data_IF_812956787467
#
_entry.id   IF_812956787467
#
_cell.length_a   1.000
_cell.length_b   1.000
_cell.length_c   1.000
_cell.angle_alpha   90.00
_cell.angle_beta   90.00
_cell.angle_gamma   90.00
#
_symmetry.space_group_name_H-M   'P 1'
#
loop_
_entity.id
_entity.type
_entity.pdbx_description
1 polymer ?
#
# COMPACT_ATOMS: atom_id res chain seq x y z
N UNK A 1 -53.89 -13.83 40.59
CA UNK A 1 -52.84 -14.26 39.22
C UNK A 1 -52.70 -13.52 37.95
N UNK A 2 -51.45 -12.61 38.22
CA UNK A 2 -50.60 -12.29 37.16
C UNK A 2 -49.43 -12.61 36.83
N UNK A 3 -49.17 -12.79 35.31
CA UNK A 3 -47.90 -13.08 34.75
C UNK A 3 -47.14 -12.46 34.37
N UNK A 4 -45.94 -12.40 35.31
CA UNK A 4 -44.92 -11.80 35.05
C UNK A 4 -43.99 -12.83 34.25
N UNK A 5 -43.58 -12.04 33.14
CA UNK A 5 -43.10 -12.31 32.12
C UNK A 5 -41.87 -11.08 32.71
N UNK A 6 -40.10 -11.74 32.42
CA UNK A 6 -39.13 -10.77 32.40
C UNK A 6 -39.03 -9.79 31.40
N UNK A 7 -38.71 -8.83 31.36
CA UNK A 7 -38.49 -7.68 30.40
C UNK A 7 -37.19 -8.07 29.85
N UNK A 8 -36.79 -7.90 28.36
CA UNK A 8 -35.71 -8.00 27.79
C UNK A 8 -34.42 -6.98 27.65
N UNK A 9 -33.99 -6.35 29.33
CA UNK A 9 -33.38 -5.49 29.60
C UNK A 9 -32.27 -6.08 30.02
N UNK A 10 -32.34 -7.06 30.63
CA UNK A 10 -31.28 -7.46 31.79
C UNK A 10 -29.49 -8.65 31.44
N UNK A 11 -29.44 -8.35 29.61
CA UNK A 11 -28.43 -8.87 28.99
C UNK A 11 -27.32 -7.88 29.71
N UNK A 12 -26.81 -8.50 30.81
CA UNK A 12 -25.09 -8.46 30.78
C UNK A 12 -24.51 -8.80 30.13
N UNK A 13 -23.67 -7.80 29.32
CA UNK A 13 -22.88 -7.53 28.32
C UNK A 13 -21.37 -8.55 29.16
N UNK A 14 -21.00 -9.64 28.20
CA UNK A 14 -20.32 -10.41 28.96
C UNK A 14 -18.72 -9.57 28.48
N UNK A 15 -17.99 -9.70 28.76
CA UNK A 15 -16.76 -9.30 27.97
C UNK A 15 -16.41 -9.87 26.74
N UNK A 16 -15.54 -8.13 26.14
CA UNK A 16 -15.78 -8.31 24.39
C UNK A 16 -14.73 -9.34 24.06
N UNK A 17 -15.18 -10.06 23.08
CA UNK A 17 -14.62 -11.07 22.58
C UNK A 17 -14.00 -10.51 21.38
N UNK A 18 -12.51 -10.36 21.62
CA UNK A 18 -11.19 -10.27 20.65
C UNK A 18 -12.00 -10.84 19.30
N UNK A 19 -12.24 -10.52 18.00
CA UNK A 19 -12.63 -10.62 16.83
C UNK A 19 -11.41 -11.29 16.25
N UNK A 20 -12.05 -12.78 15.99
CA UNK A 20 -10.73 -13.87 16.36
C UNK A 20 -9.89 -13.76 14.70
N UNK A 21 -10.49 -12.73 13.76
CA UNK A 21 -9.88 -12.50 12.15
C UNK A 21 -8.92 -11.44 12.99
N UNK A 22 -8.31 -11.20 13.96
CA UNK A 22 -7.01 -10.40 14.04
C UNK A 22 -5.65 -11.16 13.32
N UNK A 23 -5.03 -11.87 13.11
CA UNK A 23 -4.17 -12.06 12.54
C UNK A 23 -2.95 -10.92 13.17
N UNK A 24 -2.52 -11.80 14.43
CA UNK A 24 -1.24 -10.28 14.65
C UNK A 24 -0.51 -10.31 14.22
N UNK A 25 -0.13 -9.25 13.10
CA UNK A 25 0.70 -8.96 11.97
C UNK A 25 1.86 -8.80 12.90
N UNK A 26 2.85 -10.04 12.74
CA UNK A 26 4.27 -10.63 13.23
C UNK A 26 5.22 -9.42 12.54
N UNK A 27 6.08 -7.50 13.07
CA UNK A 27 6.35 -6.95 12.21
C UNK A 27 7.97 -7.26 11.62
N UNK A 28 8.38 -7.89 10.89
CA UNK A 28 9.74 -7.95 10.34
C UNK A 28 10.48 -6.86 10.94
N UNK A 29 11.67 -7.27 10.99
CA UNK A 29 12.80 -5.77 11.11
C UNK A 29 12.88 -4.89 10.50
N UNK A 30 12.46 -5.15 9.09
CA UNK A 30 12.70 -4.53 7.86
C UNK A 30 11.66 -3.31 8.30
N UNK A 31 10.58 -3.67 8.38
CA UNK A 31 9.14 -2.89 8.52
C UNK A 31 9.49 -1.59 9.46
N UNK A 32 10.74 -1.40 10.28
CA UNK A 32 10.64 -0.72 11.39
C UNK A 32 11.35 0.51 10.80
N UNK A 33 12.50 0.18 9.81
CA UNK A 33 13.78 0.78 9.36
C UNK A 33 12.79 1.53 8.38
N UNK A 34 11.54 0.87 7.37
CA UNK A 34 11.23 1.95 6.37
C UNK A 34 10.03 2.50 7.55
N UNK A 35 9.71 2.49 8.31
CA UNK A 35 8.50 3.16 9.13
C UNK A 35 9.61 4.75 9.63
N UNK A 36 10.61 4.04 10.39
CA UNK A 36 11.66 5.29 10.43
C UNK A 36 11.99 6.70 9.08
N UNK A 37 12.14 5.95 7.94
CA UNK A 37 12.35 6.46 6.89
C UNK A 37 11.13 7.15 6.26
N UNK A 38 10.20 6.96 6.31
CA UNK A 38 8.47 7.63 6.38
C UNK A 38 8.29 8.75 7.20
N UNK A 39 8.94 8.52 8.54
CA UNK A 39 9.03 9.81 9.26
C UNK A 39 9.84 10.75 9.28
N UNK A 40 11.38 9.87 9.22
CA UNK A 40 11.99 11.19 8.71
C UNK A 40 12.07 12.61 7.56
N UNK A 41 11.40 11.99 6.14
CA UNK A 41 11.27 12.25 5.15
C UNK A 41 9.61 12.81 4.98
N UNK A 42 8.92 12.12 5.45
CA UNK A 42 7.29 12.42 4.97
C UNK A 42 7.41 12.10 3.23
N UNK A 43 6.13 12.65 3.34
CA UNK A 43 5.74 12.77 1.55
C UNK A 43 4.81 11.61 1.44
N UNK A 44 4.36 11.37 -0.08
CA UNK A 44 3.95 10.15 -0.85
C UNK A 44 4.98 8.93 -0.71
N UNK A 45 4.33 7.88 -0.24
CA UNK A 45 4.83 6.41 -0.80
C UNK A 45 4.34 6.10 -1.63
N UNK A 46 4.60 5.46 -3.01
CA UNK A 46 4.10 4.16 -3.35
C UNK A 46 4.48 3.07 -3.36
N UNK A 47 3.48 2.79 -3.20
CA UNK A 47 3.73 0.82 -2.64
C UNK A 47 3.39 0.04 -4.07
N UNK A 48 4.37 -0.71 -4.37
CA UNK A 48 4.53 -1.50 -5.89
C UNK A 48 4.65 -3.04 -5.63
N UNK A 49 4.03 -3.44 -6.28
CA UNK A 49 4.47 -5.36 -6.16
C UNK A 49 3.34 -5.97 -6.89
N UNK A 50 3.83 -6.97 -6.83
CA UNK A 50 2.87 -8.45 -7.13
C UNK A 50 1.59 -8.80 -6.45
N UNK A 51 0.04 -9.22 -6.66
CA UNK A 51 -0.98 -9.69 -6.15
C UNK A 51 -0.34 -10.37 -5.24
N UNK A 52 -1.16 -10.46 -3.64
CA UNK A 52 -0.90 -11.10 -2.75
C UNK A 52 0.46 -11.22 -2.66
N UNK A 53 1.55 -10.11 -2.50
CA UNK A 53 3.07 -10.08 -2.23
C UNK A 53 2.55 -9.37 -0.68
N UNK A 54 1.53 -8.94 -0.03
CA UNK A 54 1.61 -8.59 1.11
C UNK A 54 2.09 -6.82 1.37
N UNK A 55 1.46 -6.29 0.37
CA UNK A 55 1.29 -4.71 0.24
C UNK A 55 0.07 -4.27 1.06
N UNK A 56 -0.89 -4.82 1.36
CA UNK A 56 -1.94 -4.56 1.96
C UNK A 56 -1.80 -4.16 3.30
N UNK A 57 -1.42 -5.76 3.98
CA UNK A 57 -1.17 -5.74 5.10
C UNK A 57 0.24 -4.77 5.43
N UNK A 58 1.24 -4.84 4.77
CA UNK A 58 2.20 -3.68 4.99
C UNK A 58 1.85 -2.34 5.03
N UNK A 59 0.84 -1.99 4.51
CA UNK A 59 -0.13 -0.23 4.41
C UNK A 59 -0.77 -0.36 5.80
N UNK A 60 -1.85 -1.51 6.23
CA UNK A 60 -2.36 -1.54 7.50
C UNK A 60 -1.03 -1.14 8.85
N UNK A 61 -0.48 -1.86 8.84
CA UNK A 61 0.49 -1.79 9.60
C UNK A 61 1.15 -0.08 9.91
N UNK A 62 1.69 0.40 8.86
CA UNK A 62 2.45 1.70 8.40
C UNK A 62 1.46 2.40 9.24
N UNK A 63 -0.55 2.13 8.61
CA UNK A 63 -1.18 3.24 9.17
C UNK A 63 -1.17 3.47 10.86
N UNK A 64 -1.22 2.04 11.39
CA UNK A 64 -1.39 2.16 12.74
C UNK A 64 -0.63 2.66 13.31
N UNK A 65 1.10 2.23 12.74
CA UNK A 65 1.91 3.01 13.86
C UNK A 65 2.44 3.99 13.46
N UNK A 66 2.54 4.69 12.47
CA UNK A 66 1.89 6.22 12.27
C UNK A 66 1.09 7.15 12.72
N UNK A 67 -0.35 6.47 13.15
CA UNK A 67 -0.86 7.06 14.30
C UNK A 67 -0.64 6.97 15.44
N UNK A 68 0.10 5.84 15.76
CA UNK A 68 0.36 5.94 17.20
C UNK A 68 1.81 6.98 17.52
N UNK A 69 2.35 7.32 16.02
CA UNK A 69 3.53 8.46 16.49
C UNK A 69 2.69 9.63 16.24
N UNK A 70 1.21 9.76 16.48
CA UNK A 70 1.08 11.35 16.55
C UNK A 70 0.74 11.84 14.92
N UNK A 71 1.15 11.28 13.90
CA UNK A 71 1.29 11.66 12.57
C UNK A 71 0.45 11.30 11.62
N UNK A 72 -0.22 12.75 11.33
CA UNK A 72 -1.48 12.54 10.04
C UNK A 72 -1.06 11.73 9.15
N UNK A 73 -1.92 10.69 8.85
CA UNK A 73 -1.41 9.69 7.26
C UNK A 73 -2.69 9.54 6.04
N UNK A 74 -2.41 9.76 4.88
CA UNK A 74 -3.52 9.33 4.42
C UNK A 74 -3.08 8.08 3.57
N UNK A 75 -4.04 7.15 3.35
CA UNK A 75 -4.67 6.11 2.81
C UNK A 75 -5.45 6.80 1.12
N UNK A 76 -4.26 6.34 0.04
CA UNK A 76 -4.84 6.04 -1.63
C UNK A 76 -4.91 5.14 -1.59
N UNK A 77 -6.05 3.91 -1.75
CA UNK A 77 -6.31 2.49 -2.66
C UNK A 77 -6.82 2.62 -3.76
N UNK A 78 -5.56 2.64 -4.57
CA UNK A 78 -5.94 2.13 -6.18
C UNK A 78 -5.83 1.03 -6.71
N UNK A 79 -5.81 0.17 -5.72
CA UNK A 79 -6.63 -1.48 -6.12
C UNK A 79 -7.61 -1.54 -6.20
N UNK A 80 -8.28 -1.44 -7.75
CA UNK A 80 -9.26 -1.29 -8.47
C UNK A 80 -9.78 -3.06 -8.49
N UNK A 81 -8.73 -3.87 -8.26
CA UNK A 81 -9.58 -5.53 -8.50
C UNK A 81 -9.69 -5.89 -7.05
N UNK A 82 -8.59 -5.80 -6.21
CA UNK A 82 -8.97 -6.14 -4.86
C UNK A 82 -9.16 -4.63 -3.55
N UNK A 83 -10.04 -3.65 -3.73
CA UNK A 83 -9.75 -2.94 -2.94
C UNK A 83 -10.06 -2.71 -1.25
N UNK A 84 -9.37 -2.27 -0.75
CA UNK A 84 -9.42 -2.69 0.50
C UNK A 84 -10.46 -1.47 1.38
N UNK A 85 -10.61 -0.28 0.72
CA UNK A 85 -11.40 0.73 1.10
C UNK A 85 -12.79 0.99 0.27
N UNK A 86 -12.90 1.18 -0.37
CA UNK A 86 -14.10 1.08 -1.36
C UNK A 86 -14.58 -0.54 -1.95
N UNK A 87 -15.72 -0.27 -2.88
CA UNK A 87 -16.07 -1.27 -3.93
C UNK A 87 -14.98 -1.71 -4.82
N UNK A 88 -15.42 -2.98 -5.05
CA UNK A 88 -14.25 -3.20 -6.49
C UNK A 88 -14.97 -2.14 -7.66
N UNK A 89 -13.29 -1.64 -8.40
CA UNK A 89 -13.54 -0.98 -9.67
C UNK A 89 -13.64 0.52 -8.73
N UNK A 90 -13.27 0.23 -8.37
CA UNK A 90 -12.85 2.40 -7.38
C UNK A 90 -11.37 2.41 -6.97
N UNK A 91 -11.19 3.48 -7.19
CA UNK A 91 -10.02 4.56 -6.41
C UNK A 91 -10.55 5.29 -5.01
N UNK A 92 -10.21 5.16 -4.43
CA UNK A 92 -10.66 5.54 -3.20
C UNK A 92 -9.54 6.41 -1.90
N UNK A 93 -9.84 7.14 -1.47
CA UNK A 93 -8.84 7.97 -0.09
C UNK A 93 -9.72 8.00 1.39
N UNK A 94 -8.56 7.66 2.21
CA UNK A 94 -9.15 8.59 3.42
C UNK A 94 -7.60 8.93 3.92
N UNK A 95 -8.41 10.37 4.73
CA UNK A 95 -7.62 10.62 5.86
C UNK A 95 -7.67 9.52 7.53
N UNK A 96 -6.49 9.49 7.83
CA UNK A 96 -6.47 8.87 9.23
C UNK A 96 -5.90 9.58 10.11
N UNK A 97 -6.40 9.87 10.82
CA UNK A 97 -5.65 11.21 12.17
C UNK A 97 -5.69 10.05 13.82
N UNK A 98 -6.50 9.38 14.23
CA UNK A 98 -5.88 8.59 14.98
C UNK A 98 -7.00 7.29 14.84
N UNK A 99 -6.84 6.43 16.23
CA UNK A 99 -7.45 4.89 15.97
C UNK A 99 -8.72 4.63 15.96
N UNK A 100 -9.33 5.66 16.06
CA UNK A 100 -11.24 5.74 15.60
C UNK A 100 -11.38 5.52 14.22
N UNK A 101 -10.61 6.88 14.01
CA UNK A 101 -10.61 6.75 11.57
C UNK A 101 -10.09 5.94 11.11
N UNK A 102 -8.94 4.70 12.01
CA UNK A 102 -8.73 3.33 11.34
C UNK A 102 -9.92 2.40 11.74
N UNK A 103 -10.24 2.43 12.33
CA UNK A 103 -11.41 1.13 13.32
C UNK A 103 -12.48 1.63 12.13
N UNK A 104 -13.01 2.60 12.23
CA UNK A 104 -13.78 3.68 11.50
C UNK A 104 -13.57 3.48 9.13
N UNK A 105 -13.38 2.19 9.12
CA UNK A 105 -12.64 2.19 8.04
C UNK A 105 -13.39 2.45 6.50
N UNK A 106 -14.04 3.50 6.68
CA UNK A 106 -15.27 3.96 5.04
C UNK A 106 -14.24 5.11 4.34
N UNK A 107 -13.84 5.08 3.33
CA UNK A 107 -13.46 6.45 2.11
C UNK A 107 -14.50 7.47 2.78
N UNK A 108 -13.14 8.55 2.45
CA UNK A 108 -14.36 10.05 2.58
C UNK A 108 -14.18 10.76 0.89
N UNK A 109 -13.23 10.29 -0.39
CA UNK A 109 -13.74 10.46 -1.43
C UNK A 109 -13.43 9.40 -2.53
N UNK A 110 -14.18 8.80 -3.58
CA UNK A 110 -14.26 7.67 -4.34
C UNK A 110 -14.91 7.77 -5.95
N UNK A 111 -13.88 7.71 -6.75
CA UNK A 111 -14.06 7.65 -7.99
C UNK A 111 -14.05 5.82 -8.45
N UNK A 112 -15.01 5.96 -9.56
CA UNK A 112 -15.66 4.54 -9.77
C UNK A 112 -15.17 4.95 -11.33
N UNK A 113 -14.42 3.20 -12.04
CA UNK A 113 -13.63 3.46 -12.72
C UNK A 113 -14.08 2.49 -14.23
N UNK A 114 -15.16 1.63 -14.04
CA UNK A 114 -16.53 1.30 -14.72
C UNK A 114 -15.94 -0.39 -14.74
N UNK A 115 -14.64 -0.53 -14.16
CA UNK A 115 -14.03 -2.18 -14.33
C UNK A 115 -13.39 -2.03 -13.29
N UNK A 116 -13.01 -3.80 -13.08
CA UNK A 116 -12.00 -3.70 -11.98
C UNK A 116 -10.77 -4.19 -12.91
N UNK A 117 -10.62 -4.29 -14.05
CA UNK A 117 -9.52 -4.86 -14.55
C UNK A 117 -8.39 -3.39 -14.80
N UNK A 118 -7.43 -3.62 -14.52
CA UNK A 118 -7.31 -2.21 -14.59
C UNK A 118 -6.13 -2.25 -16.09
N UNK A 119 -6.16 -3.24 -17.09
CA UNK A 119 -5.72 -2.81 -18.26
C UNK A 119 -6.17 -2.03 -19.22
N UNK A 120 -7.67 -2.37 -19.02
CA UNK A 120 -8.40 -1.49 -19.79
C UNK A 120 -8.45 0.45 -19.69
N UNK A 121 -8.30 0.88 -18.31
CA UNK A 121 -8.19 2.13 -18.18
C UNK A 121 -7.06 2.92 -17.46
N UNK A 122 -5.95 2.15 -17.94
CA UNK A 122 -4.85 2.66 -17.42
C UNK A 122 -4.49 4.33 -17.39
N UNK A 123 -4.96 5.09 -18.48
CA UNK A 123 -4.72 6.71 -18.13
C UNK A 123 -5.72 7.47 -17.18
N UNK A 124 -6.68 7.04 -17.37
CA UNK A 124 -7.87 7.39 -16.12
C UNK A 124 -7.53 6.31 -14.36
N UNK A 125 -6.56 5.45 -14.61
CA UNK A 125 -5.77 5.19 -12.98
C UNK A 125 -5.05 5.84 -12.48
N UNK A 126 -4.31 6.34 -13.40
CA UNK A 126 -2.84 7.18 -13.41
C UNK A 126 -3.44 8.61 -13.04
N UNK A 127 -4.23 9.29 -13.42
CA UNK A 127 -4.94 10.74 -13.79
C UNK A 127 -5.89 10.97 -12.16
N UNK A 128 -6.65 9.63 -11.76
CA UNK A 128 -7.77 9.54 -11.10
C UNK A 128 -6.21 9.60 -9.63
N UNK A 129 -5.73 8.88 -9.81
CA UNK A 129 -4.51 8.16 -8.18
C UNK A 129 -3.75 9.49 -8.06
N UNK A 130 -3.34 10.32 -9.21
CA UNK A 130 -2.41 11.79 -9.23
C UNK A 130 -3.89 12.91 -8.39
N UNK A 131 -5.04 12.12 -8.60
CA UNK A 131 -6.04 13.69 -8.28
C UNK A 131 -6.39 13.37 -6.86
N UNK A 132 -6.05 12.02 -6.47
CA UNK A 132 -6.77 11.65 -5.08
C UNK A 132 -5.02 12.04 -3.86
N UNK A 133 -4.35 11.55 -4.80
CA UNK A 133 -2.93 12.27 -3.66
C UNK A 133 -3.08 13.32 -3.81
N UNK A 134 -3.02 14.43 -4.76
CA UNK A 134 -3.38 16.27 -4.07
C UNK A 134 -4.15 16.04 -3.19
N UNK A 135 -5.62 15.68 -3.39
CA UNK A 135 -6.27 16.21 -2.63
C UNK A 135 -5.38 15.59 -0.94
N UNK A 136 -4.85 14.56 -0.78
CA UNK A 136 -4.28 13.97 0.34
C UNK A 136 -3.02 14.85 0.56
N UNK A 137 -2.75 15.41 -0.14
CA UNK A 137 -1.33 16.54 0.05
C UNK A 137 -2.34 18.13 1.01
N UNK A 138 -3.15 18.04 0.94
CA UNK A 138 -3.75 19.10 1.83
C UNK A 138 -3.60 18.93 3.35
N UNK A 139 -3.83 17.37 3.94
CA UNK A 139 -4.37 17.33 5.42
C UNK A 139 -3.78 16.18 5.83
N UNK A 140 -2.32 15.66 4.88
CA UNK A 140 -1.52 14.34 5.51
C UNK A 140 0.02 14.83 5.11
N UNK A 141 0.73 14.64 6.34
CA UNK A 141 2.03 14.45 6.39
C UNK A 141 2.26 13.38 5.43
N UNK A 142 2.38 12.22 5.69
CA UNK A 142 2.56 10.86 5.11
C UNK A 142 1.20 10.23 3.94
N UNK A 143 1.42 10.03 2.52
CA UNK A 143 0.19 9.54 2.16
C UNK A 143 0.60 8.37 1.20
N UNK A 144 -0.09 7.59 1.79
CA UNK A 144 0.06 5.67 1.43
C UNK A 144 -0.80 5.51 0.60
N UNK A 145 -0.22 5.38 -0.98
CA UNK A 145 -0.62 4.97 -1.84
C UNK A 145 -0.43 3.41 -2.30
N UNK A 146 -1.64 2.15 -1.50
CA UNK A 146 -1.56 1.43 -2.16
C UNK A 146 -1.85 1.10 -3.41
N UNK A 147 -1.52 -0.44 -4.41
CA UNK A 147 -1.96 0.10 -5.73
C UNK A 147 -2.09 -1.43 -5.96
N UNK A 148 -2.49 -1.76 -7.64
CA UNK A 148 -2.69 -3.30 -8.34
C UNK A 148 -1.74 -4.13 -8.06
N UNK A 149 -1.90 -5.10 -8.21
CA UNK A 149 -0.91 -6.20 -8.32
C UNK A 149 -0.77 -5.97 -9.78
N UNK A 150 -1.01 -5.67 -10.90
CA UNK A 150 -0.64 -5.55 -12.61
C UNK A 150 1.10 -5.05 -12.55
N UNK A 151 1.37 -5.53 -12.30
CA UNK A 151 3.50 -5.50 -12.71
C UNK A 151 3.93 -6.08 -14.29
N UNK A 152 3.06 -7.08 -14.66
CA UNK A 152 3.81 -7.62 -15.78
C UNK A 152 3.72 -7.32 -17.09
N UNK A 153 4.81 -7.19 -17.66
CA UNK A 153 4.77 -6.85 -19.47
C UNK A 153 4.66 -5.35 -19.74
N UNK A 154 4.13 -5.21 -20.64
CA UNK A 154 4.18 -3.69 -21.08
C UNK A 154 3.14 -2.66 -20.20
N UNK A 155 2.25 -3.20 -19.90
CA UNK A 155 0.96 -2.71 -19.24
C UNK A 155 1.17 -2.61 -18.11
N UNK A 156 1.39 -3.58 -17.54
CA UNK A 156 2.60 -2.99 -15.69
C UNK A 156 3.38 -2.11 -15.18
N UNK A 157 4.26 -2.65 -16.67
CA UNK A 157 5.40 -0.98 -16.69
C UNK A 157 4.34 0.06 -16.68
N UNK A 158 4.05 0.11 -17.77
CA UNK A 158 2.97 1.58 -17.88
C UNK A 158 2.02 2.29 -17.20
N UNK A 159 1.58 1.23 -16.54
CA UNK A 159 1.08 1.80 -15.17
C UNK A 159 1.99 2.32 -14.20
N UNK A 160 2.55 2.05 -13.84
CA UNK A 160 3.60 1.62 -12.34
C UNK A 160 4.28 3.09 -13.25
N UNK A 161 5.05 3.20 -14.03
CA UNK A 161 5.92 4.29 -14.50
C UNK A 161 4.98 5.22 -14.84
N UNK A 162 3.73 5.21 -15.09
CA UNK A 162 2.99 6.06 -15.11
C UNK A 162 2.67 6.75 -13.99
N UNK A 163 1.98 6.23 -12.96
CA UNK A 163 1.95 6.48 -11.17
C UNK A 163 3.24 6.85 -11.10
N UNK A 164 4.54 6.44 -11.40
CA UNK A 164 5.63 7.20 -10.77
C UNK A 164 5.73 8.69 -11.24
N UNK A 165 5.63 8.78 -12.26
CA UNK A 165 6.25 10.24 -13.33
C UNK A 165 4.80 11.44 -13.37
N UNK A 166 3.75 10.92 -13.04
CA UNK A 166 2.31 11.85 -12.52
C UNK A 166 2.49 12.02 -11.01
N UNK A 167 2.18 11.17 -9.67
CA UNK A 167 2.50 11.88 -8.62
C UNK A 167 4.19 11.85 -8.34
N UNK A 168 5.02 11.92 -8.91
CA UNK A 168 6.29 12.18 -8.03
C UNK A 168 6.33 11.91 -6.40
N UNK A 169 6.59 10.45 -6.21
CA UNK A 169 6.39 9.95 -4.67
C UNK A 169 7.91 10.36 -4.34
N UNK A 170 8.20 11.10 -2.98
CA UNK A 170 8.95 10.96 -2.55
C UNK A 170 9.56 9.14 -2.22
N UNK A 171 8.87 8.45 -1.69
CA UNK A 171 9.46 7.00 -1.83
C UNK A 171 8.42 6.24 -2.65
N UNK A 172 9.26 5.20 -3.29
CA UNK A 172 8.62 4.17 -3.73
C UNK A 172 9.23 2.83 -3.19
N UNK A 173 8.24 2.01 -2.99
CA UNK A 173 8.23 0.67 -1.94
C UNK A 173 8.23 -0.22 -2.66
N UNK A 174 9.24 -1.18 -2.95
CA UNK A 174 9.18 -2.60 -3.69
C UNK A 174 8.59 -3.23 -2.74
N UNK A 175 7.48 -4.47 -2.59
CA UNK A 175 7.04 -5.60 -1.83
C UNK A 175 7.25 -6.45 -2.97
N UNK A 176 8.35 -7.24 -3.51
CA UNK A 176 8.28 -8.19 -4.29
C UNK A 176 8.96 -9.78 -3.85
N UNK A 177 9.21 -10.67 -4.89
CA UNK A 177 9.96 -11.74 -4.74
C UNK A 177 10.71 -11.85 -5.47
N UNK A 178 12.27 -11.96 -5.09
CA UNK A 178 13.02 -11.95 -6.64
C UNK A 178 13.59 -10.42 -7.13
N UNK A 179 13.73 -10.94 -8.96
CA UNK A 179 13.61 -9.38 -9.80
C UNK A 179 12.45 -8.78 -10.47
N UNK A 180 11.46 -9.27 -9.99
CA UNK A 180 9.88 -9.40 -11.15
C UNK A 180 9.55 -7.70 -11.02
N UNK A 181 10.64 -6.92 -10.32
CA UNK A 181 10.39 -5.05 -10.47
C UNK A 181 11.05 -4.50 -11.21
N UNK A 182 12.46 -5.31 -11.49
CA UNK A 182 13.51 -4.58 -11.79
C UNK A 182 13.17 -3.58 -13.28
N UNK A 183 12.15 -4.54 -13.99
CA UNK A 183 11.70 -4.06 -15.29
C UNK A 183 10.86 -2.33 -14.76
N UNK A 184 10.33 -2.18 -14.00
CA UNK A 184 9.66 -0.94 -13.09
C UNK A 184 10.88 0.23 -12.70
N UNK A 185 11.62 -0.76 -11.39
CA UNK A 185 12.41 0.29 -10.60
C UNK A 185 13.35 0.72 -11.50
N UNK A 186 13.66 0.36 -13.02
CA UNK A 186 15.27 1.09 -13.39
C UNK A 186 14.74 2.47 -14.15
N UNK A 187 13.15 2.48 -14.07
CA UNK A 187 12.56 3.82 -14.45
C UNK A 187 12.75 5.02 -13.69
N UNK A 188 12.88 4.49 -11.89
CA UNK A 188 12.36 5.34 -11.25
C UNK A 188 13.99 5.84 -10.65
N UNK A 189 13.67 7.48 -11.17
CA UNK A 189 15.29 7.68 -10.79
C UNK A 189 14.55 8.91 -9.28
N UNK A 190 14.67 7.87 -7.90
CA UNK A 190 14.55 8.49 -6.46
C UNK A 190 14.44 7.15 -6.01
N UNK A 191 15.60 7.36 -4.30
CA UNK A 191 15.25 6.38 -4.04
C UNK A 191 14.67 4.65 -3.64
N UNK A 192 15.55 3.97 -3.68
CA UNK A 192 14.91 2.32 -3.85
C UNK A 192 15.40 2.01 -2.60
N UNK A 193 13.92 1.54 -1.89
CA UNK A 193 13.84 0.38 -0.83
C UNK A 193 13.10 -0.80 -1.10
N UNK A 194 14.29 -1.69 -1.11
CA UNK A 194 14.17 -3.36 -1.01
C UNK A 194 14.04 -3.88 0.24
N UNK A 195 13.73 -4.92 0.50
CA UNK A 195 13.00 -6.88 -0.16
C UNK A 195 12.25 -7.04 0.94
N UNK A 196 11.59 -8.17 1.16
CA UNK A 196 10.91 -8.75 1.63
C UNK A 196 10.43 -10.55 0.64
N UNK A 197 11.45 -11.47 0.55
CA UNK A 197 11.11 -12.64 0.21
C UNK A 197 12.21 -13.39 0.62
N UNK A 198 11.82 -14.85 1.31
CA UNK A 198 12.72 -15.86 1.94
C UNK A 198 14.39 -15.85 1.41
N UNK A 199 14.94 -15.58 1.54
CA UNK A 199 16.65 -16.40 1.24
C UNK A 199 16.53 -17.90 0.99
N UNK A 200 16.51 -17.99 -0.12
CA UNK A 200 16.56 -19.46 -1.02
C UNK A 200 18.05 -19.31 -1.50
N UNK A 201 19.17 -20.80 -0.54
CA UNK A 201 20.17 -20.64 -0.44
C UNK A 201 20.64 -20.83 -2.01
N UNK A 202 20.39 -20.61 -3.00
CA UNK A 202 20.66 -20.75 -4.77
C UNK A 202 21.32 -19.24 -5.31
N UNK A 203 20.50 -18.11 -4.90
CA UNK A 203 20.73 -16.84 -5.33
C UNK A 203 21.86 -15.83 -5.20
N UNK A 204 22.91 -16.58 -4.43
CA UNK A 204 23.80 -16.10 -4.50
C UNK A 204 24.98 -16.26 -6.03
N UNK A 205 24.83 -17.01 -6.82
CA UNK A 205 25.85 -17.11 -8.04
C UNK A 205 24.97 -15.89 -9.27
N UNK A 206 23.91 -15.70 -9.09
CA UNK A 206 22.97 -14.89 -10.06
C UNK A 206 23.12 -13.02 -9.87
N UNK A 207 22.94 -13.25 -8.60
CA UNK A 207 23.33 -11.94 -8.14
C UNK A 207 25.04 -11.18 -8.50
N UNK A 208 25.58 -11.81 -8.21
CA UNK A 208 27.10 -11.96 -9.16
C UNK A 208 27.46 -11.10 -10.58
N UNK A 209 26.64 -11.59 -11.66
CA UNK A 209 26.79 -11.77 -13.23
C UNK A 209 26.02 -10.42 -12.78
N UNK A 210 24.31 -9.99 -12.51
CA UNK A 210 24.05 -9.03 -12.47
C UNK A 210 24.40 -7.75 -12.35
N UNK A 211 25.15 -7.55 -11.09
CA UNK A 211 25.85 -6.92 -10.96
C UNK A 211 27.14 -6.45 -11.56
N UNK A 212 27.74 -6.92 -12.30
CA UNK A 212 29.15 -6.94 -13.44
C UNK A 212 28.37 -6.49 -14.95
N UNK A 213 27.03 -6.73 -14.99
CA UNK A 213 26.73 -6.44 -16.52
C UNK A 213 26.22 -4.91 -16.06
N UNK A 214 25.65 -4.63 -15.13
CA UNK A 214 25.22 -3.32 -14.74
C UNK A 214 26.42 -1.92 -14.38
N UNK A 215 27.57 -2.82 -14.22
CA UNK A 215 28.48 -1.80 -14.30
C UNK A 215 29.26 -1.65 -15.19
N UNK A 216 29.05 -2.95 -16.40
CA UNK A 216 29.89 -2.48 -17.51
C UNK A 216 28.76 -1.26 -18.77
N UNK A 217 27.86 -1.46 -18.21
CA UNK A 217 27.09 0.25 -18.55
C UNK A 217 26.51 1.11 -18.02
N UNK A 218 27.65 1.16 -16.98
CA UNK A 218 27.39 2.46 -16.75
C UNK A 218 29.01 3.09 -16.89
N UNK A 219 29.99 2.27 -17.51
CA UNK A 219 30.72 2.53 -18.06
C UNK A 219 31.00 3.08 -19.47
N UNK A 220 29.87 3.07 -20.22
CA UNK A 220 29.75 3.11 -21.63
C UNK A 220 28.75 4.28 -21.63
N UNK A 221 28.33 5.10 -20.55
CA UNK A 221 27.68 6.52 -20.84
C UNK A 221 28.18 7.23 -19.69
#
# INVERSE_FOLDING_TARGET
MANNKPRASDMIVGPDKADPSSREIVPEPEWEFLLQELIRKRGTALIIGETDSGKSTLVQHLIKRLISESISVSLVDADIGQSSLGPPGTICMKSLRDEKDFNAFRFEKMSFLGTTNPALVIPMMIETCKKMVDICKETSEIILVDTTGLISGNLGRALKTGKIKVIEPEHVIAVRRNNELDHILDSAVGLNVQDQGSKGSKDKEQDNAYSLQKEETRRLF
#
